data_IF_008476929876
#
_entry.id   IF_008476929876
#
_cell.length_a   1.000
_cell.length_b   1.000
_cell.length_c   1.000
_cell.angle_alpha   90.00
_cell.angle_beta   90.00
_cell.angle_gamma   90.00
#
_symmetry.space_group_name_H-M   'P 1'
#
loop_
_entity.id
_entity.type
_entity.pdbx_description
1 polymer ?
#
# COMPACT_ATOMS: atom_id res chain seq x y z
N UNK A 1 -7.09 22.16 3.38
CA UNK A 1 -7.39 20.71 3.87
C UNK A 1 -8.19 20.34 2.77
N UNK A 2 -7.54 18.92 2.66
CA UNK A 2 -8.11 17.57 2.02
C UNK A 2 -8.29 16.87 2.28
N UNK A 3 -9.07 16.21 2.94
CA UNK A 3 -8.99 14.71 2.77
C UNK A 3 -8.88 14.08 1.49
N UNK A 4 -9.22 14.91 0.71
CA UNK A 4 -9.95 13.83 -1.10
C UNK A 4 -7.80 13.73 -1.18
N UNK A 5 -7.21 14.88 -1.42
CA UNK A 5 -5.59 14.67 -1.40
C UNK A 5 -4.85 13.33 -1.10
N UNK A 6 -4.95 13.42 0.43
CA UNK A 6 -5.18 12.03 1.47
C UNK A 6 -5.52 10.77 0.45
N UNK A 7 -6.94 10.67 0.77
CA UNK A 7 -6.93 9.81 -0.01
C UNK A 7 -6.78 9.47 -1.00
N UNK A 8 -5.94 10.33 -2.43
CA UNK A 8 -5.88 10.25 -3.60
C UNK A 8 -4.22 9.32 -3.07
N UNK A 9 -3.37 10.08 -2.57
CA UNK A 9 -2.38 9.39 -2.12
C UNK A 9 -2.14 8.42 -1.56
N UNK A 10 -3.41 8.01 -0.65
CA UNK A 10 -3.30 6.40 -0.08
C UNK A 10 -3.89 5.25 -0.96
N UNK A 11 -4.42 5.61 -2.14
CA UNK A 11 -4.79 5.00 -3.18
C UNK A 11 -3.26 4.78 -4.03
N UNK A 12 -2.96 5.63 -4.49
CA UNK A 12 -1.66 5.65 -5.26
C UNK A 12 -0.52 4.90 -4.08
N UNK A 13 -0.30 4.80 -3.11
CA UNK A 13 0.95 4.25 -2.31
C UNK A 13 0.19 2.40 -2.30
N UNK A 14 -0.93 2.34 -2.05
CA UNK A 14 -1.58 1.25 -2.42
C UNK A 14 -1.56 0.70 -3.46
N UNK A 15 -1.43 1.50 -4.52
CA UNK A 15 -1.43 0.46 -5.91
C UNK A 15 0.55 0.02 -5.91
N UNK A 16 1.07 1.10 -5.49
CA UNK A 16 2.51 1.06 -5.32
C UNK A 16 2.84 -0.01 -4.84
N UNK A 17 1.95 -0.30 -3.24
CA UNK A 17 2.68 -1.51 -2.52
C UNK A 17 2.17 -2.61 -3.28
N UNK A 18 0.42 -2.57 -3.71
CA UNK A 18 0.33 -3.84 -4.43
C UNK A 18 0.79 -4.45 -5.38
N UNK A 19 1.83 -3.83 -6.41
CA UNK A 19 2.15 -3.71 -7.31
C UNK A 19 3.76 -4.63 -6.98
N UNK A 20 4.51 -4.11 -5.77
CA UNK A 20 6.01 -4.17 -5.01
C UNK A 20 5.52 -5.91 -4.59
N UNK A 21 4.49 -5.60 -4.08
CA UNK A 21 4.44 -6.82 -2.89
C UNK A 21 4.03 -8.22 -4.27
N UNK A 22 3.03 -8.21 -5.02
CA UNK A 22 2.57 -9.16 -5.98
C UNK A 22 4.07 -9.30 -7.01
N UNK A 23 4.68 -8.40 -7.34
CA UNK A 23 5.90 -8.78 -8.18
C UNK A 23 6.94 -9.71 -7.15
N UNK A 24 7.24 -9.42 -6.02
CA UNK A 24 7.96 -10.04 -5.14
C UNK A 24 7.13 -10.55 -4.29
N UNK A 25 6.71 -11.97 -4.50
CA UNK A 25 6.20 -12.74 -3.45
C UNK A 25 6.74 -13.98 -3.63
N UNK A 26 8.00 -14.27 -3.07
CA UNK A 26 8.60 -15.26 -2.77
C UNK A 26 7.37 -16.65 -1.99
N UNK A 27 6.66 -16.26 -1.14
CA UNK A 27 6.08 -16.92 -0.18
C UNK A 27 4.43 -17.60 -0.93
N UNK A 28 4.45 -17.18 -2.11
CA UNK A 28 3.50 -17.31 -2.79
C UNK A 28 2.02 -16.98 -2.30
N UNK A 29 2.21 -15.93 -1.45
CA UNK A 29 0.83 -15.30 -1.08
C UNK A 29 -0.44 -15.65 -1.69
N UNK A 30 -1.65 -15.52 -1.78
CA UNK A 30 -2.69 -15.63 -2.37
C UNK A 30 -3.63 -14.16 -2.69
N UNK A 31 -4.44 -13.67 -3.33
CA UNK A 31 -4.68 -12.08 -3.17
C UNK A 31 -5.22 -11.64 -2.02
N UNK A 32 -5.73 -12.03 -1.41
CA UNK A 32 -6.29 -11.92 0.00
C UNK A 32 -5.39 -11.15 0.62
N UNK A 33 -4.20 -12.05 0.84
CA UNK A 33 -2.83 -12.18 1.79
C UNK A 33 -1.77 -11.21 0.75
N UNK A 34 -1.84 -10.52 -0.44
CA UNK A 34 -1.18 -9.82 -1.18
C UNK A 34 -2.03 -8.37 -0.83
N UNK A 35 -3.20 -8.22 -0.58
CA UNK A 35 -3.92 -7.09 -0.37
C UNK A 35 -3.58 -6.75 0.82
N UNK A 36 -3.76 -7.34 2.20
CA UNK A 36 -3.31 -6.96 3.53
C UNK A 36 -2.16 -6.80 3.47
N UNK A 37 -0.81 -7.52 2.61
CA UNK A 37 0.64 -7.07 2.47
C UNK A 37 0.65 -5.28 2.42
N UNK A 38 -0.59 -5.25 1.21
CA UNK A 38 -0.17 -4.13 0.72
C UNK A 38 -0.36 -3.44 1.56
N UNK A 39 -1.71 -3.02 2.44
CA UNK A 39 -2.13 -1.97 2.44
C UNK A 39 -1.39 -1.47 4.32
N UNK A 40 -0.74 -2.87 4.67
CA UNK A 40 0.30 -2.17 5.87
C UNK A 40 1.37 -1.49 5.06
N UNK A 41 1.55 -2.04 4.08
CA UNK A 41 3.05 -1.21 4.00
C UNK A 41 2.27 -0.05 3.41
N UNK A 42 1.32 0.48 2.64
CA UNK A 42 0.64 1.42 2.14
C UNK A 42 0.85 2.36 3.68
N UNK A 43 0.42 1.63 4.40
CA UNK A 43 -0.31 2.79 5.71
C UNK A 43 1.43 3.33 6.01
N UNK A 44 2.64 2.45 6.13
CA UNK A 44 3.55 2.59 6.69
C UNK A 44 4.44 3.76 5.72
N UNK A 45 4.23 3.74 4.89
CA UNK A 45 4.59 4.76 3.72
C UNK A 45 4.18 6.32 4.12
N UNK A 46 2.54 5.94 4.15
CA UNK A 46 1.81 7.41 4.44
C UNK A 46 2.28 7.91 5.54
N UNK A 47 2.28 6.91 6.48
CA UNK A 47 2.99 7.50 8.02
C UNK A 47 4.32 8.00 8.14
N UNK A 48 5.15 7.51 7.07
CA UNK A 48 6.61 8.19 7.01
C UNK A 48 6.43 9.81 6.37
N UNK A 49 5.72 9.62 5.48
CA UNK A 49 5.19 10.62 4.45
C UNK A 49 4.99 11.70 5.21
N UNK A 50 3.79 11.60 6.38
CA UNK A 50 3.25 12.53 7.22
C UNK A 50 4.23 13.14 8.59
N UNK A 51 5.46 12.67 8.72
CA UNK A 51 6.52 13.07 9.86
C UNK A 51 7.31 14.23 9.30
#
# INVERSE_FOLDING_TARGET
MSTLQNEILLENLFEEALEEVTNHNPLGFNDEELQFSAELLAQQRFEELAQ
#
